data_IF_991351783395
#
_entry.id   IF_991351783395
#
_cell.length_a   1.000
_cell.length_b   1.000
_cell.length_c   1.000
_cell.angle_alpha   90.00
_cell.angle_beta   90.00
_cell.angle_gamma   90.00
#
_symmetry.space_group_name_H-M   'P 1'
#
loop_
_entity.id
_entity.type
_entity.pdbx_description
1 polymer ?
#
# COMPACT_ATOMS: atom_id res chain seq x y z
N UNK A 1 -26.07 16.31 26.53
CA UNK A 1 -26.93 15.33 25.61
C UNK A 1 -25.73 16.02 24.04
N UNK A 2 -24.58 17.22 24.37
CA UNK A 2 -23.47 17.56 23.27
C UNK A 2 -22.39 16.80 23.61
N UNK A 3 -22.00 16.46 24.92
CA UNK A 3 -20.78 16.11 25.09
C UNK A 3 -20.92 13.77 24.63
N UNK A 4 -22.44 13.59 24.49
CA UNK A 4 -22.42 12.21 24.40
C UNK A 4 -22.26 12.35 22.70
N UNK A 5 -22.49 12.89 22.29
CA UNK A 5 -22.85 13.46 20.96
C UNK A 5 -20.76 13.36 20.04
N UNK A 6 -20.41 14.81 20.62
CA UNK A 6 -19.18 14.90 20.74
C UNK A 6 -18.61 13.50 20.84
N UNK A 7 -18.63 12.52 21.62
CA UNK A 7 -17.81 11.11 22.15
C UNK A 7 -18.09 10.53 21.13
N UNK A 8 -19.57 10.46 21.15
CA UNK A 8 -19.79 9.14 19.98
C UNK A 8 -19.52 9.55 18.57
N UNK A 9 -18.93 10.45 18.41
CA UNK A 9 -18.53 11.12 16.51
C UNK A 9 -16.69 10.31 16.90
N UNK A 10 -16.73 11.00 17.94
CA UNK A 10 -14.76 10.87 17.63
C UNK A 10 -14.95 9.39 17.89
N UNK A 11 -15.64 8.48 18.88
CA UNK A 11 -15.54 7.13 18.58
C UNK A 11 -15.63 6.46 16.91
N UNK A 12 -16.31 6.99 16.24
CA UNK A 12 -16.54 6.26 15.07
C UNK A 12 -15.64 6.81 13.86
N UNK A 13 -14.84 8.46 14.31
CA UNK A 13 -13.94 8.73 13.54
C UNK A 13 -12.77 7.64 13.98
N UNK A 14 -12.20 7.39 14.96
CA UNK A 14 -10.97 6.79 15.43
C UNK A 14 -11.20 5.24 14.58
N UNK A 15 -12.48 4.28 14.80
CA UNK A 15 -12.58 3.13 14.18
C UNK A 15 -12.94 3.39 12.35
N UNK A 16 -12.76 4.21 12.04
CA UNK A 16 -12.80 4.00 10.43
C UNK A 16 -11.23 4.45 10.23
N UNK A 17 -10.65 5.05 11.15
CA UNK A 17 -8.94 4.98 10.89
C UNK A 17 -8.24 4.06 11.29
N UNK A 18 -8.93 3.01 11.97
CA UNK A 18 -7.92 2.25 12.63
C UNK A 18 -8.42 0.95 11.54
N UNK A 19 -9.88 0.70 11.28
CA UNK A 19 -9.79 -0.06 10.08
C UNK A 19 -9.57 0.72 8.60
N UNK A 20 -9.09 1.35 8.52
CA UNK A 20 -8.81 1.97 7.31
C UNK A 20 -7.00 1.12 6.66
N UNK A 21 -6.50 0.36 7.66
CA UNK A 21 -5.46 -0.06 6.88
C UNK A 21 -5.62 -1.43 6.15
N UNK A 22 -6.41 -2.43 6.75
CA UNK A 22 -6.84 -3.28 5.32
C UNK A 22 -7.61 -3.00 4.04
N UNK A 23 -8.28 -1.54 4.35
CA UNK A 23 -9.08 -1.21 3.23
C UNK A 23 -8.23 -0.28 2.44
N UNK A 24 -6.93 0.22 3.05
CA UNK A 24 -5.85 0.85 1.98
C UNK A 24 -5.02 0.03 1.34
N UNK A 25 -5.33 -1.37 1.57
CA UNK A 25 -4.57 -2.05 0.57
C UNK A 25 -5.61 -2.76 -0.19
N UNK A 26 -7.20 -3.07 -0.41
CA UNK A 26 -8.34 -3.35 -0.64
C UNK A 26 -8.38 -1.89 -2.12
N UNK A 27 -7.89 -0.83 -1.84
CA UNK A 27 -8.15 0.76 -2.04
C UNK A 27 -6.98 0.95 -2.64
N UNK A 28 -5.92 0.03 -2.88
CA UNK A 28 -4.94 0.49 -3.91
C UNK A 28 -3.66 1.45 -3.52
N UNK A 29 -4.07 1.77 -1.88
CA UNK A 29 -3.44 2.96 -1.05
C UNK A 29 -2.37 2.40 -0.65
N UNK A 30 -2.32 1.13 -0.50
CA UNK A 30 -0.72 0.66 -0.22
C UNK A 30 -0.80 -0.78 -0.81
N UNK A 31 0.73 -1.32 -1.34
CA UNK A 31 0.87 -2.30 -2.05
C UNK A 31 1.29 -3.17 -0.88
N UNK A 32 1.02 -4.47 -0.69
CA UNK A 32 1.20 -5.40 -0.08
C UNK A 32 2.70 -5.90 -0.14
N UNK A 33 3.74 -6.44 0.37
CA UNK A 33 4.94 -7.04 -0.07
C UNK A 33 4.60 -8.28 -0.92
N UNK A 34 5.83 -8.17 -1.67
CA UNK A 34 6.12 -8.76 -3.01
C UNK A 34 5.73 -10.31 -2.80
N UNK A 35 6.10 -11.01 -1.31
CA UNK A 35 6.30 -12.38 -0.74
C UNK A 35 4.57 -13.41 -0.98
N UNK A 36 4.07 -11.95 -0.78
CA UNK A 36 2.66 -12.46 -0.74
C UNK A 36 2.48 -13.32 -2.57
N UNK A 37 2.75 -12.57 -3.61
CA UNK A 37 2.95 -12.89 -4.36
C UNK A 37 4.02 -13.18 -5.10
N UNK A 38 4.59 -13.90 -4.61
CA UNK A 38 5.75 -14.37 -5.17
C UNK A 38 6.10 -14.98 -6.56
N UNK A 39 5.21 -15.79 -7.10
CA UNK A 39 5.19 -16.45 -8.26
C UNK A 39 5.23 -15.70 -9.78
N UNK A 40 4.58 -13.95 -9.57
CA UNK A 40 4.83 -13.45 -10.24
C UNK A 40 5.91 -11.94 -10.24
N UNK A 41 6.91 -12.23 -8.72
CA UNK A 41 7.71 -11.56 -8.69
C UNK A 41 9.31 -12.12 -8.10
N UNK A 42 9.39 -13.30 -9.10
CA UNK A 42 10.49 -13.98 -8.75
C UNK A 42 11.85 -13.54 -9.37
N UNK A 43 12.84 -13.54 -8.34
CA UNK A 43 14.15 -12.57 -8.75
C UNK A 43 14.10 -11.53 -8.53
N UNK A 44 12.93 -10.84 -8.01
CA UNK A 44 13.14 -9.35 -7.91
C UNK A 44 13.81 -9.21 -6.57
N UNK A 45 15.26 -8.76 -7.12
CA UNK A 45 16.08 -8.41 -5.94
C UNK A 45 16.51 -6.78 -5.79
N UNK A 46 16.04 -6.16 -6.44
CA UNK A 46 16.56 -4.68 -6.80
C UNK A 46 15.29 -4.15 -7.09
N UNK A 47 15.47 -2.74 -6.66
CA UNK A 47 14.43 -1.60 -6.78
C UNK A 47 14.24 -1.85 -8.58
N UNK A 48 15.30 -1.51 -9.19
CA UNK A 48 14.85 -1.01 -10.58
C UNK A 48 14.24 -2.15 -11.36
N UNK A 49 14.08 -3.49 -10.77
CA UNK A 49 13.49 -4.31 -11.50
C UNK A 49 12.04 -3.96 -11.40
N UNK A 50 11.38 -3.80 -10.36
CA UNK A 50 10.21 -3.42 -10.13
C UNK A 50 9.86 -2.36 -10.80
N UNK A 51 10.47 -1.26 -11.19
CA UNK A 51 10.00 -0.45 -12.34
C UNK A 51 10.09 -0.87 -13.46
N UNK A 52 10.53 -2.02 -14.09
CA UNK A 52 10.17 -2.69 -15.27
C UNK A 52 8.60 -3.31 -15.87
N UNK A 53 7.86 -2.98 -14.53
CA UNK A 53 6.85 -3.24 -14.72
C UNK A 53 5.48 -2.20 -13.95
N UNK A 54 6.49 -2.09 -13.14
CA UNK A 54 5.12 -0.63 -12.10
C UNK A 54 6.07 0.55 -12.64
N UNK A 55 6.15 1.08 -13.67
CA UNK A 55 6.72 2.71 -13.74
C UNK A 55 5.17 3.59 -13.34
N UNK A 56 5.97 4.53 -12.84
CA UNK A 56 5.05 5.76 -12.16
C UNK A 56 3.83 6.20 -12.80
N UNK A 57 4.06 6.30 -14.43
CA UNK A 57 3.48 6.78 -15.25
C UNK A 57 2.21 5.66 -16.17
N UNK A 58 2.89 4.44 -15.30
CA UNK A 58 1.64 3.84 -15.96
C UNK A 58 1.15 2.79 -17.15
N UNK A 59 2.38 3.10 -18.03
CA UNK A 59 2.50 2.55 -19.15
C UNK A 59 3.22 1.23 -19.15
N UNK A 60 3.07 0.70 -18.08
CA UNK A 60 3.99 -0.93 -18.34
C UNK A 60 2.74 -1.81 -17.83
N UNK A 61 3.46 -3.22 -17.78
CA UNK A 61 2.51 -4.05 -17.28
C UNK A 61 1.78 -4.37 -15.80
N UNK A 62 2.24 -3.65 -15.00
CA UNK A 62 1.91 -3.38 -13.59
C UNK A 62 1.66 -2.13 -12.87
N UNK A 63 0.48 -2.06 -12.02
CA UNK A 63 -0.39 -1.22 -11.71
C UNK A 63 1.03 0.40 -11.08
N UNK A 64 1.00 1.17 -11.61
CA UNK A 64 1.96 2.16 -11.75
C UNK A 64 1.78 2.27 -10.11
N UNK A 65 3.15 2.41 -9.40
CA UNK A 65 3.71 3.03 -8.33
C UNK A 65 3.19 4.34 -7.72
N UNK A 66 2.87 4.65 -7.04
CA UNK A 66 2.51 5.58 -6.34
C UNK A 66 3.03 6.87 -6.35
N UNK A 67 4.71 6.31 -6.18
CA UNK A 67 6.19 7.34 -5.65
C UNK A 67 6.52 7.64 -6.36
N UNK A 68 6.08 8.49 -7.62
CA UNK A 68 7.26 8.37 -8.95
C UNK A 68 8.31 8.79 -8.61
N UNK A 69 8.89 9.27 -7.57
CA UNK A 69 10.34 10.01 -6.76
C UNK A 69 10.99 8.90 -6.41
N UNK A 70 10.42 7.83 -5.54
CA UNK A 70 11.01 6.80 -4.62
C UNK A 70 11.69 5.58 -5.32
N UNK A 71 12.75 5.76 -4.74
CA UNK A 71 13.72 4.24 -4.52
C UNK A 71 13.32 3.56 -3.58
N UNK A 72 14.06 2.17 -3.60
CA UNK A 72 13.53 1.84 -2.23
C UNK A 72 12.04 0.94 -1.65
N UNK A 73 11.69 0.36 -3.11
CA UNK A 73 10.94 -0.45 -3.36
C UNK A 73 10.36 -1.40 -2.21
N UNK A 74 12.13 -2.08 -1.73
CA UNK A 74 12.49 -3.47 -1.40
C UNK A 74 12.11 -3.47 -0.23
N UNK A 75 12.81 -1.93 0.36
CA UNK A 75 12.90 -1.78 1.90
C UNK A 75 11.43 -1.81 2.58
N UNK A 76 10.45 -1.91 1.86
CA UNK A 76 8.78 -1.50 2.18
C UNK A 76 8.00 -2.83 1.75
N UNK A 77 8.09 -3.06 0.65
CA UNK A 77 7.53 -4.35 -0.02
C UNK A 77 8.41 -5.59 0.08
N UNK A 78 8.99 -6.09 0.84
CA UNK A 78 10.03 -7.52 0.89
C UNK A 78 9.70 -7.60 2.15
N UNK A 79 8.46 -7.40 3.50
CA UNK A 79 8.84 -7.58 4.55
C UNK A 79 7.94 -9.00 5.16
N UNK A 80 8.40 -9.53 5.50
CA UNK A 80 7.81 -10.72 6.49
C UNK A 80 6.11 -10.45 5.83
N UNK A 81 5.34 -12.36 5.97
CA UNK A 81 3.65 -12.17 5.95
C UNK A 81 3.52 -12.06 7.16
#
# INVERSE_FOLDING_TARGET
MRAKVVFAGLLLLSSVWLSGCAYRYYLGMHGPSIRAFADVHQGAAQDKQCLECHDPKGDLSGPPSPHPQFTGCLKCHNDPL
#
